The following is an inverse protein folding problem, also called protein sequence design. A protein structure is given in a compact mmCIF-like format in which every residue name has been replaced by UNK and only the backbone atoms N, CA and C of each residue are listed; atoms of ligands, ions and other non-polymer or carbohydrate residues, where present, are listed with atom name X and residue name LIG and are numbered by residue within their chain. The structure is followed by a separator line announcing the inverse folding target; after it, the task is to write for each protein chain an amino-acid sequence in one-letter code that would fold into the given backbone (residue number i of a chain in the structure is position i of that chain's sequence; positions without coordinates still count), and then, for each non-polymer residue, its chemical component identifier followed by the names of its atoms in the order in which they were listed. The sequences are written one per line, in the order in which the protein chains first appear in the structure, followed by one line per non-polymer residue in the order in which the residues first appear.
data_IF_470093565304
#
_entry.id   IF_470093565304
#
_cell.length_a   1.000
_cell.length_b   1.000
_cell.length_c   1.000
_cell.angle_alpha   90.00
_cell.angle_beta   90.00
_cell.angle_gamma   90.00
#
_symmetry.space_group_name_H-M   'P 1'
#
loop_
_entity.id
_entity.type
_entity.pdbx_description
1 polymer ?
#
# COMPACT_ATOMS: atom_id res chain seq x y z
N UNK A 1 14.14 -17.51 -3.87
CA UNK A 1 13.40 -16.51 -3.67
C UNK A 1 13.00 -15.61 -4.44
N UNK A 2 13.92 -15.68 -5.69
CA UNK A 2 13.64 -15.04 -7.22
C UNK A 2 12.28 -15.72 -7.91
N UNK A 3 12.04 -16.81 -8.01
CA UNK A 3 11.37 -17.79 -8.81
C UNK A 3 9.70 -17.55 -8.15
N UNK A 4 9.53 -17.49 -6.79
CA UNK A 4 8.83 -17.39 -6.20
C UNK A 4 8.26 -15.57 -6.44
N UNK A 5 9.08 -14.71 -6.48
CA UNK A 5 8.49 -13.10 -6.35
C UNK A 5 8.02 -13.10 -7.63
N UNK A 6 8.68 -13.55 -9.06
CA UNK A 6 8.30 -13.53 -10.50
C UNK A 6 7.22 -13.88 -10.43
N UNK A 7 6.57 -15.36 -9.89
CA UNK A 7 5.11 -15.67 -9.87
C UNK A 7 4.40 -14.97 -9.54
N UNK A 8 4.80 -14.58 -7.72
CA UNK A 8 3.75 -13.69 -7.63
C UNK A 8 3.20 -12.36 -8.00
N UNK A 9 4.64 -11.89 -8.91
CA UNK A 9 4.41 -10.65 -9.34
C UNK A 9 3.49 -10.91 -10.95
N UNK A 10 3.32 -12.19 -11.49
CA UNK A 10 2.91 -12.60 -12.82
C UNK A 10 1.48 -12.59 -12.88
N UNK A 11 0.75 -13.41 -10.58
CA UNK A 11 0.01 -13.48 -10.34
C UNK A 11 -0.90 -12.35 -10.10
N UNK A 12 -0.56 -10.78 -9.71
CA UNK A 12 -0.69 -9.94 -9.11
C UNK A 12 -0.93 -8.78 -10.78
N UNK A 13 -0.13 -9.13 -11.60
CA UNK A 13 -0.72 -8.72 -13.04
C UNK A 13 -2.11 -9.44 -13.44
N UNK A 14 -2.06 -10.36 -13.48
CA UNK A 14 -3.37 -11.39 -13.57
C UNK A 14 -4.60 -10.52 -13.41
N UNK A 15 -4.81 -10.82 -11.60
CA UNK A 15 -5.64 -9.51 -10.50
C UNK A 15 -6.05 -8.74 -11.30
N UNK A 16 -4.82 -7.61 -11.32
CA UNK A 16 -5.31 -6.50 -12.27
C UNK A 16 -6.07 -6.23 -13.28
N UNK A 17 -5.46 -7.22 -14.03
CA UNK A 17 -6.36 -7.60 -15.67
C UNK A 17 -7.35 -8.54 -15.22
N UNK A 18 -8.03 -9.33 -13.93
CA UNK A 18 -9.13 -9.64 -14.10
C UNK A 18 -9.95 -8.73 -12.76
N UNK A 19 -9.36 -7.88 -12.71
CA UNK A 19 -10.22 -6.59 -12.10
C UNK A 19 -10.94 -5.50 -12.74
N UNK A 20 -9.81 -5.22 -14.34
CA UNK A 20 -10.03 -4.02 -14.64
C UNK A 20 -11.68 -5.30 -15.90
N UNK A 21 -11.50 -6.57 -16.11
CA UNK A 21 -12.56 -6.81 -16.31
C UNK A 21 -13.82 -7.18 -15.48
N UNK A 22 -13.73 -7.69 -14.12
CA UNK A 22 -14.72 -7.29 -13.08
C UNK A 22 -15.37 -6.14 -13.52
N UNK A 23 -14.74 -4.90 -13.56
CA UNK A 23 -15.52 -3.61 -13.53
C UNK A 23 -16.46 -3.54 -14.71
N UNK A 24 -15.52 -4.16 -15.89
CA UNK A 24 -17.11 -4.24 -17.09
C UNK A 24 -18.16 -5.46 -17.05
N UNK A 25 -18.08 -6.19 -16.03
CA UNK A 25 -18.73 -7.66 -15.61
C UNK A 25 -19.92 -7.25 -15.25
N UNK A 26 -21.16 -8.04 -15.60
CA UNK A 26 -22.14 -7.66 -15.11
C UNK A 26 -23.52 -9.01 -14.98
N UNK A 27 -23.82 -9.12 -13.72
CA UNK A 27 -25.06 -10.13 -13.27
C UNK A 27 -24.21 -11.38 -12.87
N UNK A 28 -24.12 -12.72 -13.13
CA UNK A 28 -23.83 -13.64 -12.87
C UNK A 28 -22.10 -13.95 -13.09
N UNK A 29 -21.89 -13.56 -14.05
CA UNK A 29 -20.68 -13.77 -14.70
C UNK A 29 -19.33 -12.99 -13.39
N UNK A 30 -20.38 -11.78 -13.39
CA UNK A 30 -19.19 -10.53 -12.28
C UNK A 30 -19.25 -11.66 -10.94
N UNK A 31 -20.06 -11.95 -10.22
CA UNK A 31 -19.96 -13.06 -8.84
C UNK A 31 -18.87 -14.11 -9.01
N UNK A 32 -19.14 -14.97 -9.81
CA UNK A 32 -17.97 -15.65 -10.36
C UNK A 32 -16.65 -15.27 -10.55
N UNK A 33 -16.27 -14.49 -11.25
CA UNK A 33 -15.24 -13.67 -11.58
C UNK A 33 -14.39 -13.22 -10.42
N UNK A 34 -15.20 -12.48 -9.44
CA UNK A 34 -14.95 -12.01 -8.17
C UNK A 34 -14.67 -12.79 -7.59
N UNK A 35 -15.14 -13.78 -6.64
CA UNK A 35 -14.86 -14.92 -6.14
C UNK A 35 -13.42 -15.39 -6.69
N UNK A 36 -13.27 -15.64 -7.99
CA UNK A 36 -11.93 -16.13 -8.35
C UNK A 36 -11.07 -15.08 -8.05
N UNK A 37 -10.49 -14.40 -7.93
CA UNK A 37 -9.77 -12.56 -7.87
C UNK A 37 -9.71 -12.76 -7.07
N UNK A 38 -10.81 -12.99 -5.37
CA UNK A 38 -10.82 -13.23 -4.50
C UNK A 38 -9.74 -14.16 -3.85
N UNK A 39 -10.09 -15.48 -4.59
CA UNK A 39 -9.25 -16.47 -4.19
C UNK A 39 -7.60 -16.63 -5.08
N UNK A 40 -7.47 -15.65 -5.86
CA UNK A 40 -6.38 -15.22 -6.66
C UNK A 40 -5.46 -14.15 -5.25
N UNK A 41 -5.96 -13.49 -4.82
CA UNK A 41 -5.49 -12.62 -3.75
C UNK A 41 -5.06 -13.06 -2.93
N UNK A 42 -5.70 -14.18 -2.48
CA UNK A 42 -5.34 -14.95 -1.00
C UNK A 42 -4.32 -16.06 -1.55
N UNK A 43 -4.36 -16.05 -2.31
CA UNK A 43 -3.19 -17.30 -2.68
C UNK A 43 -1.72 -16.10 -2.62
N UNK A 44 -1.71 -14.77 -3.60
CA UNK A 44 -0.65 -13.73 -3.40
C UNK A 44 -0.22 -13.76 -1.97
N UNK A 45 -1.28 -13.54 -1.03
CA UNK A 45 -1.22 -13.11 0.25
C UNK A 45 -0.24 -14.21 1.01
N UNK A 46 -0.58 -15.69 0.42
CA UNK A 46 0.24 -16.81 1.23
C UNK A 46 1.47 -16.78 0.45
N UNK A 47 1.91 -16.46 -0.61
CA UNK A 47 3.07 -16.36 -1.19
C UNK A 47 4.10 -15.43 -0.61
N UNK A 48 3.41 -13.67 -0.50
CA UNK A 48 3.85 -13.12 0.24
C UNK A 48 4.28 -13.35 1.54
N UNK A 49 3.70 -14.21 2.02
CA UNK A 49 4.08 -14.85 3.94
C UNK A 49 5.18 -15.61 3.82
N UNK A 50 4.68 -16.49 2.72
CA UNK A 50 6.24 -17.09 2.51
C UNK A 50 7.92 -16.39 2.15
N UNK A 51 7.35 -15.77 0.79
CA UNK A 51 8.55 -14.77 0.63
C UNK A 51 9.24 -14.04 2.17
N UNK A 52 8.26 -13.70 3.02
CA UNK A 52 8.76 -13.04 3.75
C UNK A 52 9.64 -14.01 4.64
N UNK A 53 9.34 -15.06 5.05
CA UNK A 53 10.19 -16.54 5.94
C UNK A 53 11.31 -16.35 4.99
N UNK A 54 11.48 -16.83 3.59
CA UNK A 54 12.62 -16.76 2.93
C UNK A 54 13.69 -15.40 2.88
N UNK A 55 13.14 -14.16 2.97
CA UNK A 55 13.87 -13.03 3.23
C UNK A 55 14.89 -13.33 4.31
N UNK A 56 13.81 -13.55 5.60
CA UNK A 56 14.59 -13.97 6.64
C UNK A 56 15.84 -14.60 6.43
N UNK A 57 15.79 -15.64 5.59
CA UNK A 57 16.53 -16.96 5.78
C UNK A 57 18.15 -16.37 4.33
N UNK A 58 18.52 -15.20 3.80
CA UNK A 58 19.21 -15.05 3.12
C UNK A 58 20.07 -13.74 3.95
N UNK A 59 21.46 -13.71 3.23
CA UNK A 59 22.49 -13.33 3.57
C UNK A 59 21.81 -11.54 4.20
N UNK A 60 22.65 -11.22 5.02
CA UNK A 60 22.29 -9.77 5.60
C UNK A 60 22.86 -8.93 4.14
N UNK A 61 23.42 -8.88 3.77
CA UNK A 61 23.71 -8.05 2.49
C UNK A 61 22.69 -8.15 1.05
N UNK A 62 22.08 -9.15 1.34
CA UNK A 62 20.82 -9.40 0.08
C UNK A 62 19.85 -8.98 0.70
N UNK A 63 19.22 -9.43 2.29
CA UNK A 63 18.32 -9.05 2.89
C UNK A 63 17.40 -7.94 3.05
N UNK A 64 18.08 -6.60 2.88
CA UNK A 64 17.24 -5.51 3.11
C UNK A 64 16.65 -5.42 1.61
N UNK A 65 17.31 -5.66 0.42
CA UNK A 65 17.14 -5.50 -0.76
C UNK A 65 15.76 -6.21 -1.17
N UNK A 66 15.73 -7.50 -0.34
CA UNK A 66 14.99 -9.01 -0.50
C UNK A 66 13.30 -8.08 0.01
N UNK A 67 14.08 -7.90 1.63
CA UNK A 67 12.70 -6.84 2.14
C UNK A 67 12.12 -5.96 1.27
N UNK A 68 12.72 -4.70 1.04
CA UNK A 68 11.83 -3.64 0.18
C UNK A 68 11.17 -4.73 -0.99
N UNK A 69 11.75 -5.29 -1.74
CA UNK A 69 10.89 -6.07 -3.03
C UNK A 69 9.52 -6.58 -2.46
N UNK A 70 10.01 -7.09 -0.82
CA UNK A 70 8.55 -8.35 -0.39
C UNK A 70 7.39 -7.06 -0.05
N UNK A 71 7.74 -5.73 0.37
CA UNK A 71 6.97 -4.92 1.14
C UNK A 71 6.47 -4.26 0.29
N UNK A 72 6.85 -4.01 -1.11
CA UNK A 72 6.50 -3.74 -2.53
C UNK A 72 5.29 -4.26 -2.22
N UNK A 73 5.19 -5.76 -2.86
CA UNK A 73 4.54 -6.69 -3.11
C UNK A 73 3.14 -6.72 -2.35
N UNK A 74 3.63 -6.84 -0.92
CA UNK A 74 2.32 -6.54 0.12
C UNK A 74 1.42 -5.39 0.11
N UNK A 75 1.92 -4.01 -0.36
CA UNK A 75 1.83 -2.90 -0.90
C UNK A 75 0.69 -3.26 -1.49
N UNK A 76 1.48 -3.59 -2.79
CA UNK A 76 0.82 -3.71 -4.12
C UNK A 76 -0.70 -5.05 -3.98
N UNK A 77 -0.64 -5.80 -2.88
CA UNK A 77 -1.65 -6.51 -2.42
C UNK A 77 -2.66 -6.19 -1.81
N UNK A 78 -2.75 -4.78 -0.98
CA UNK A 78 -3.79 -4.06 -0.11
C UNK A 78 -3.91 -3.50 -1.34
N UNK A 79 -3.69 -2.59 -1.69
CA UNK A 79 -4.25 -2.19 -3.08
C UNK A 79 -4.83 -2.83 -3.99
N UNK A 80 -4.84 -3.91 -4.21
CA UNK A 80 -5.55 -4.86 -5.06
C UNK A 80 -6.62 -5.17 -4.29
N UNK A 81 -6.98 -5.68 -2.92
CA UNK A 81 -7.79 -5.82 -1.95
C UNK A 81 -9.12 -4.80 -1.47
N UNK A 82 -8.27 -3.56 -1.89
CA UNK A 82 -8.89 -1.79 -1.64
C UNK A 82 -9.57 -1.96 -2.51
N UNK A 83 -9.17 -1.65 -3.96
CA UNK A 83 -9.87 -1.95 -4.93
C UNK A 83 -11.27 -3.09 -5.16
N UNK A 84 -10.79 -3.88 -5.05
CA UNK A 84 -11.62 -5.06 -5.36
C UNK A 84 -12.71 -4.90 -4.11
N UNK A 85 -12.42 -4.64 -2.81
CA UNK A 85 -13.62 -3.96 -1.87
C UNK A 85 -14.64 -2.66 -2.52
N UNK A 86 -13.76 -2.17 -3.11
CA UNK A 86 -14.77 -0.37 -4.09
C UNK A 86 -15.39 -1.07 -5.00
N UNK A 87 -15.17 -1.90 -5.94
CA UNK A 87 -16.00 -2.41 -6.65
C UNK A 87 -17.13 -2.67 -6.50
N UNK A 88 -17.31 -4.28 -5.59
CA UNK A 88 -17.53 -4.70 -4.59
C UNK A 88 -19.06 -3.86 -3.77
N UNK A 89 -18.44 -2.84 -3.35
CA UNK A 89 -19.44 -1.81 -2.53
C UNK A 89 -20.00 -1.01 -3.82
N UNK A 90 -19.77 -0.78 -4.96
CA UNK A 90 -20.30 0.36 -6.07
C UNK A 90 -21.34 -0.72 -6.37
N UNK A 91 -21.59 -2.23 -6.44
CA UNK A 91 -21.91 -3.24 -6.75
C UNK A 91 -23.37 -3.63 -6.40
N UNK A 92 -22.96 -3.52 -5.12
CA UNK A 92 -24.16 -3.31 -3.71
C UNK A 92 -24.70 -2.47 -3.90
N UNK A 93 -24.46 -1.53 -3.97
CA UNK A 93 -25.01 0.10 -3.79
C UNK A 93 -26.36 -0.05 -5.04
N UNK A 94 -25.37 -0.52 -6.40
CA UNK A 94 -26.19 0.15 -6.97
C UNK A 94 -27.45 -1.60 -7.24
N UNK A 95 -27.24 -2.40 -6.69
CA UNK A 95 -28.06 -3.45 -6.82
C UNK A 95 -29.16 -3.21 -5.75
N UNK A 96 -28.74 -2.42 -5.18
CA UNK A 96 -29.65 -2.15 -3.57
C UNK A 96 -30.54 -0.74 -4.06
N UNK A 97 -29.97 0.10 -5.15
CA UNK A 97 -30.71 0.83 -5.70
C UNK A 97 -32.22 0.08 -6.61
N UNK A 98 -31.76 -0.77 -7.38
CA UNK A 98 -31.99 -1.35 -8.70
C UNK A 98 -33.25 -1.81 -7.97
N UNK A 99 -32.84 -2.56 -6.70
CA UNK A 99 -34.16 -3.40 -5.88
C UNK A 99 -35.16 -2.31 -5.29
N UNK A 100 -34.67 -1.16 -4.61
CA UNK A 100 -35.13 -0.17 -4.09
C UNK A 100 -36.48 0.40 -5.19
N UNK A 101 -35.59 0.67 -6.40
CA UNK A 101 -36.55 0.89 -7.55
C UNK A 101 -37.62 0.09 -7.88
N UNK A 102 -37.48 -1.13 -7.93
CA UNK A 102 -38.45 -1.88 -8.27
C UNK A 102 -39.19 -2.29 -7.24
N UNK A 103 -39.23 -2.26 -6.01
CA UNK A 103 -39.92 -2.08 -4.64
C UNK A 103 -41.25 -0.89 -4.98
N UNK A 104 -40.34 0.37 -5.08
CA UNK A 104 -41.48 1.02 -5.80
C UNK A 104 -42.33 1.25 -7.21
N UNK A 105 -41.90 0.48 -7.91
CA UNK A 105 -42.71 0.25 -8.95
C UNK A 105 -43.33 -0.90 -9.05
N UNK A 106 -43.04 -2.04 -8.14
CA UNK A 106 -43.46 -3.16 -7.64
C UNK A 106 -45.04 -3.16 -6.68
N UNK A 107 -45.02 -1.75 -6.07
CA UNK A 107 -45.95 -1.16 -5.35
C UNK A 107 -47.11 -0.45 -6.40
N UNK A 108 -47.91 -1.93 -6.30
CA UNK A 108 -49.48 -1.72 -7.10
C UNK A 108 -49.78 -0.03 -6.63
N UNK A 109 -50.01 0.57 -7.46
CA UNK A 109 -50.93 1.97 -6.93
C UNK A 109 -51.98 0.94 -6.94
N UNK A 110 -52.74 1.07 -5.96
CA UNK A 110 -54.72 0.89 -5.20
C UNK A 110 -54.93 2.06 -6.04
N UNK A 111 -55.59 1.66 -7.41
CA UNK A 111 -56.56 3.10 -7.81
C UNK A 111 -57.14 3.60 -6.28
N UNK A 112 -57.51 4.24 -5.64
CA UNK A 112 -58.65 4.87 -5.07
C UNK A 112 -60.44 3.72 -5.24
N UNK A 113 -60.16 3.26 -4.03
CA UNK A 113 -61.44 2.68 -3.59
C UNK A 113 -62.37 4.12 -3.14
N UNK A 114 -63.48 3.84 -4.29
CA UNK A 114 -64.51 5.11 -4.47
C UNK A 114 -64.75 5.78 -2.81
N UNK A 115 -64.14 6.86 -3.02
CA UNK A 115 -64.97 7.99 -2.16
C UNK A 115 -63.86 9.26 -1.72
N UNK A 116 -62.55 8.66 -1.59
CA UNK A 116 -62.03 9.54 -0.71
C UNK A 116 -61.01 10.68 -1.59
N UNK A 117 -61.74 11.08 -2.41
CA UNK A 117 -61.19 12.42 -2.96
C UNK A 117 -61.13 13.63 -1.99
N UNK A 118 -60.85 13.73 -0.80
CA UNK A 118 -60.33 15.03 -0.20
C UNK A 118 -59.04 14.88 0.05
N UNK A 119 -58.14 15.68 -1.05
CA UNK A 119 -56.94 15.97 -0.54
C UNK A 119 -56.54 16.26 0.90
N UNK A 120 -56.28 15.71 1.98
CA UNK A 120 -56.10 15.75 2.88
C UNK A 120 -54.96 14.62 3.61
N UNK A 121 -54.29 13.39 2.95
CA UNK A 121 -54.08 12.60 3.34
C UNK A 121 -52.22 13.65 3.24
N UNK A 122 -51.88 14.24 4.43
CA UNK A 122 -50.65 13.80 5.65
C UNK A 122 -49.77 15.00 4.98
N UNK A 123 -49.72 16.08 5.29
CA UNK A 123 -48.49 16.92 5.12
C UNK A 123 -47.97 16.66 6.25
N UNK A 124 -48.35 15.78 7.67
CA UNK A 124 -47.27 15.31 9.09
C UNK A 124 -46.39 14.09 8.50
N UNK A 125 -46.81 12.91 7.87
CA UNK A 125 -46.03 12.51 7.44
C UNK A 125 -44.86 12.75 6.87
N UNK A 126 -45.37 13.58 5.18
CA UNK A 126 -44.12 13.55 4.83
C UNK A 126 -43.69 14.61 5.06
N UNK A 127 -43.80 15.43 6.24
CA UNK A 127 -42.65 16.24 7.03
C UNK A 127 -42.28 15.21 7.66
N UNK A 128 -42.37 14.69 8.67
CA UNK A 128 -41.72 13.78 8.97
C UNK A 128 -40.66 12.73 8.86
N UNK A 129 -41.03 12.06 7.06
CA UNK A 129 -40.07 11.11 6.06
C UNK A 129 -39.01 12.43 5.96
N UNK A 130 -39.41 13.34 5.25
CA UNK A 130 -38.27 14.67 5.09
C UNK A 130 -37.35 14.69 6.23
N UNK A 131 -38.00 14.98 7.01
CA UNK A 131 -37.65 15.15 8.19
C UNK A 131 -35.80 14.42 8.59
N UNK A 132 -36.85 13.15 8.67
CA UNK A 132 -35.75 11.86 8.73
C UNK A 132 -34.97 11.49 7.78
N UNK A 133 -35.36 11.30 6.63
CA UNK A 133 -33.85 11.30 5.44
C UNK A 133 -33.43 12.60 6.03
N UNK A 134 -33.58 13.81 6.18
CA UNK A 134 -32.96 15.34 6.29
C UNK A 134 -32.18 14.75 6.81
N UNK A 135 -32.44 14.33 8.54
CA UNK A 135 -31.35 14.04 9.73
C UNK A 135 -30.56 12.43 9.12
N UNK A 136 -31.17 11.80 8.62
CA UNK A 136 -29.90 10.66 7.91
C UNK A 136 -28.94 11.45 7.00
N UNK A 137 -29.25 12.44 6.02
CA UNK A 137 -28.29 13.12 5.36
C UNK A 137 -27.23 14.06 6.16
N UNK A 138 -27.83 14.54 7.00
CA UNK A 138 -27.11 14.98 8.00
C UNK A 138 -26.03 14.58 8.89
N UNK A 139 -26.83 13.16 9.57
CA UNK A 139 -25.91 11.92 10.26
C UNK A 139 -24.38 11.73 9.31
N UNK A 140 -25.32 11.66 8.09
CA UNK A 140 -23.86 11.02 6.67
C UNK A 140 -22.94 11.84 6.28
N UNK A 141 -23.45 13.50 6.40
CA UNK A 141 -22.58 14.61 6.31
C UNK A 141 -21.91 14.45 7.80
N UNK A 142 -21.68 14.26 9.42
CA UNK A 142 -21.25 14.43 10.01
C UNK A 142 -19.95 12.90 10.36
N UNK A 143 -20.94 11.88 9.75
CA UNK A 143 -19.78 11.03 10.01
C UNK A 143 -18.81 11.15 8.73
N UNK A 144 -18.76 11.42 7.39
CA UNK A 144 -17.88 11.89 6.41
C UNK A 144 -17.51 13.21 7.00
N UNK A 145 -17.78 14.25 7.81
CA UNK A 145 -17.05 15.08 8.25
C UNK A 145 -15.89 14.86 9.30
N UNK A 146 -16.32 13.97 10.28
CA UNK A 146 -15.24 13.19 11.47
C UNK A 146 -14.36 12.62 10.79
N UNK A 147 -14.73 11.72 9.49
CA UNK A 147 -13.72 11.19 8.93
C UNK A 147 -12.42 11.96 7.46
N UNK A 148 -12.78 12.88 7.20
CA UNK A 148 -12.31 13.99 6.59
C UNK A 148 -10.93 14.48 7.53
N UNK A 149 -11.70 14.71 9.04
CA UNK A 149 -10.85 15.50 10.20
C UNK A 149 -9.78 14.40 10.35
N UNK A 150 -10.45 12.83 10.69
CA UNK A 150 -9.42 11.96 11.19
C UNK A 150 -8.34 12.29 9.92
N UNK A 151 -8.47 11.95 8.82
CA UNK A 151 -7.49 11.88 7.91
C UNK A 151 -6.53 13.20 7.78
N UNK A 152 -6.90 14.34 7.89
CA UNK A 152 -5.96 15.16 8.22
C UNK A 152 -5.04 15.02 9.85
N UNK A 153 -5.55 14.59 10.43
CA UNK A 153 -4.64 14.22 11.94
C UNK A 153 -3.62 13.30 11.04
N UNK A 154 -4.39 12.42 10.70
CA UNK A 154 -3.08 11.23 10.15
C UNK A 154 -1.84 11.53 8.77
N UNK A 155 -2.91 12.66 8.24
CA UNK A 155 -1.61 13.36 7.16
C UNK A 155 -0.72 13.87 8.34
N UNK A 156 -0.95 14.81 9.06
CA UNK A 156 -0.35 15.69 10.09
C UNK A 156 0.74 14.79 11.42
N UNK A 157 0.77 13.38 11.40
CA UNK A 157 1.44 13.00 11.88
C UNK A 157 2.07 12.59 11.40
N UNK A 158 2.24 11.89 9.70
CA UNK A 158 2.85 11.44 8.61
C UNK A 158 4.07 12.76 8.65
N UNK A 159 3.46 13.30 8.21
CA UNK A 159 4.44 14.99 8.01
C UNK A 159 5.41 15.18 9.29
N UNK A 160 4.74 15.20 10.26
CA UNK A 160 5.75 14.93 11.06
C UNK A 160 6.69 13.60 11.49
N UNK A 161 6.52 12.70 11.05
CA UNK A 161 7.32 11.18 10.93
C UNK A 161 8.61 11.96 9.85
N UNK A 162 7.83 11.68 8.71
CA UNK A 162 9.05 12.51 7.28
C UNK A 162 9.58 13.49 7.93
N UNK A 163 9.12 14.69 8.40
CA UNK A 163 10.11 15.14 8.93
C UNK A 163 11.39 15.06 9.62
N UNK A 164 10.80 14.27 11.14
CA UNK A 164 11.75 13.28 11.51
C UNK A 164 12.87 13.08 11.07
N UNK A 165 12.37 12.05 9.68
CA UNK A 165 13.03 11.11 9.21
C UNK A 165 13.79 11.96 8.26
N UNK A 166 13.88 12.96 7.55
CA UNK A 166 14.81 13.99 6.55
C UNK A 166 15.68 14.68 7.57
N UNK A 167 15.14 15.31 9.30
CA UNK A 167 16.40 15.60 10.22
C UNK A 167 17.13 14.73 10.60
N UNK A 168 16.62 13.14 11.11
CA UNK A 168 17.64 12.38 11.40
C UNK A 168 18.67 11.88 10.10
N UNK A 169 18.15 11.95 8.49
CA UNK A 169 19.02 11.83 7.38
C UNK A 169 20.09 12.70 7.51
N UNK A 170 19.73 14.18 7.80
CA UNK A 170 20.88 15.26 7.66
C UNK A 170 21.80 14.94 8.61
N UNK A 171 21.53 15.00 10.33
CA UNK A 171 21.95 14.43 11.15
C UNK A 171 22.96 13.42 10.69
N UNK A 172 22.68 12.20 10.01
CA UNK A 172 23.33 11.40 9.32
C UNK A 172 24.58 11.47 8.46
N UNK A 173 23.83 12.73 7.44
CA UNK A 173 24.96 12.91 6.31
C UNK A 173 26.03 13.89 6.96
N UNK A 174 25.62 14.27 8.04
CA UNK A 174 26.67 14.90 8.53
C UNK A 174 27.84 14.30 8.87
N UNK A 175 27.40 13.08 9.75
CA UNK A 175 28.42 12.63 9.79
C UNK A 175 29.11 11.77 8.84
N UNK A 176 28.27 10.94 7.33
CA UNK A 176 28.93 10.56 6.81
C UNK A 176 30.24 11.02 6.04
N UNK A 177 30.06 12.81 6.22
CA UNK A 177 31.26 13.63 5.94
C UNK A 177 32.43 13.31 6.69
N UNK A 178 32.31 13.12 8.09
CA UNK A 178 33.73 12.90 9.01
C UNK A 178 34.05 11.03 8.33
N UNK A 179 33.17 10.57 8.55
CA UNK A 179 33.24 9.02 8.14
C UNK A 179 34.26 8.74 6.39
N UNK A 180 33.88 9.49 5.44
CA UNK A 180 34.37 9.70 4.90
C UNK A 180 36.22 10.18 4.73
N UNK A 181 36.30 11.55 5.17
CA UNK A 181 37.17 12.22 5.55
C UNK A 181 38.04 10.85 6.57
N UNK A 182 37.43 10.22 7.24
CA UNK A 182 38.23 9.36 8.48
C UNK A 182 39.30 7.78 7.08
N UNK A 183 38.18 7.17 6.35
CA UNK A 183 38.47 6.35 5.03
C UNK A 183 39.49 7.24 4.46
N UNK A 184 39.34 8.45 3.82
CA UNK A 184 40.34 8.74 2.97
C UNK A 184 41.98 8.97 3.43
N UNK A 185 42.07 9.18 5.09
CA UNK A 185 42.81 9.70 5.89
C UNK A 185 43.63 7.86 6.02
N UNK A 186 42.82 7.24 6.28
CA UNK A 186 43.12 5.42 6.37
C UNK A 186 43.92 5.34 5.14
N UNK A 187 43.59 5.54 3.66
CA UNK A 187 44.03 4.87 2.79
C UNK A 187 45.79 5.75 2.46
N UNK A 188 45.42 6.98 2.54
CA UNK A 188 46.41 7.68 2.38
C UNK A 188 47.64 7.32 3.28
N UNK A 189 47.75 6.68 4.71
CA UNK A 189 48.85 6.42 5.80
C UNK A 189 49.01 4.70 5.20
N UNK A 190 48.45 3.88 4.55
CA UNK A 190 48.40 2.90 4.41
C UNK A 190 49.64 2.68 3.34
N UNK A 191 48.98 3.74 2.27
CA UNK A 191 50.28 3.83 1.13
C UNK A 191 51.45 4.30 1.84
N UNK A 192 51.39 5.06 2.38
CA UNK A 192 52.78 6.00 3.28
C UNK A 192 53.48 4.38 3.90
N UNK A 193 52.88 3.72 4.76
CA UNK A 193 53.26 2.52 5.38
C UNK A 193 54.11 1.73 4.16
N UNK A 194 53.72 1.18 2.91
CA UNK A 194 53.50 0.81 2.00
C UNK A 194 55.40 1.29 1.72
N UNK A 195 55.05 2.14 0.92
CA UNK A 195 56.36 3.06 0.61
C UNK A 195 57.50 3.02 1.23
N UNK A 196 57.31 2.92 2.78
CA UNK A 196 58.23 3.44 3.59
C UNK A 196 58.96 2.02 4.07
N UNK A 197 57.94 1.02 3.94
CA UNK A 197 58.58 -0.85 3.86
C UNK A 197 59.28 -1.06 3.32
N UNK A 198 58.98 -0.26 1.39
CA UNK A 198 59.95 -0.92 0.33
C UNK A 198 61.13 0.09 0.61
N UNK A 199 61.45 0.93 0.72
CA UNK A 199 62.59 1.49 0.71
C UNK A 199 63.93 1.06 1.63
N UNK A 200 63.11 1.08 3.14
CA UNK A 200 63.92 0.25 4.18
C UNK A 200 64.32 -1.50 3.88
N UNK A 201 64.03 -2.08 3.24
CA UNK A 201 63.76 -2.99 2.68
C UNK A 201 65.03 -3.00 1.65
N UNK A 202 65.00 -2.09 0.72
CA UNK A 202 65.97 -1.51 -0.07
C UNK A 202 67.20 -1.33 0.17
N UNK A 203 66.98 -0.82 1.41
CA UNK A 203 68.33 -0.13 2.09
C UNK A 203 68.87 -0.99 2.57
N UNK A 204 67.95 -1.79 3.63
CA UNK A 204 68.90 -3.11 4.41
C UNK A 204 69.62 -3.96 3.35
N UNK A 205 68.97 -4.59 2.44
CA UNK A 205 69.81 -5.15 0.97
C UNK A 205 70.95 -4.69 0.75
N UNK A 206 70.84 -3.24 0.31
CA UNK A 206 72.12 -2.55 -0.32
C UNK A 206 72.96 -2.99 1.08
N UNK A 207 72.94 -2.32 2.39
CA UNK A 207 74.36 -1.98 3.21
C UNK A 207 74.23 -3.60 3.50
N UNK A 208 73.52 -4.97 3.87
CA UNK A 208 74.21 -6.25 3.40
C UNK A 208 75.34 -6.72 2.15
N UNK A 209 74.80 -6.27 1.36
CA UNK A 209 75.85 -6.28 -0.15
C UNK A 209 77.12 -5.76 0.18
N UNK A 210 76.61 -4.45 0.56
CA UNK A 210 78.40 -3.29 0.69
C UNK A 210 79.00 -4.27 1.89
N UNK A 211 78.33 -4.81 3.03
CA UNK A 211 79.35 -5.55 3.95
C UNK A 211 79.97 -6.83 3.84
N UNK A 212 79.10 -7.69 2.71
CA UNK A 212 79.76 -8.78 2.26
C UNK A 212 80.50 -9.03 1.31
N UNK A 213 80.79 -7.26 0.32
CA UNK A 213 81.45 -7.21 -0.46
C UNK A 213 82.53 -6.10 -0.49
#
# INVERSE_FOLDING_TARGET
MENLYHQTNRQIQEVQSSLGSLERARGEDANALEHHTNGKIDVIIKNCERLDVLVNKEPPTRRANAKLRVDQLKYDCQHLQAALRQIQHRRYQRDDEERQREALLTRSFTTNDQGDTSISMDAGLQHHTKLRDSHRGMDNLLDHGQSVLENLREQRMTLKGAHKRILDIANKLGLTNTVMRLIEKRTYQDKFILFGGMIVSLVLMFLLWKYFT
#
